data_IF_282838592648
#
_entry.id   IF_282838592648
#
_cell.length_a   1.000
_cell.length_b   1.000
_cell.length_c   1.000
_cell.angle_alpha   90.00
_cell.angle_beta   90.00
_cell.angle_gamma   90.00
#
_symmetry.space_group_name_H-M   'P 1'
#
loop_
_entity.id
_entity.type
_entity.pdbx_description
1 polymer ?
#
# COMPACT_ATOMS: atom_id res chain seq x y z
N UNK A 1 20.31 -5.36 -2.56
CA UNK A 1 19.38 -6.34 -2.81
C UNK A 1 18.25 -4.81 -3.12
N UNK A 2 17.54 -4.53 -4.02
CA UNK A 2 17.23 -3.44 -4.22
C UNK A 2 15.94 -3.26 -3.56
N UNK A 3 15.10 -2.52 -2.64
CA UNK A 3 14.22 -2.05 -1.93
C UNK A 3 13.78 -0.54 -2.34
N UNK A 4 12.51 -0.90 -2.34
CA UNK A 4 11.40 0.20 -2.31
C UNK A 4 10.39 0.06 -1.30
N UNK A 5 10.36 1.22 -0.43
CA UNK A 5 9.70 1.80 0.57
C UNK A 5 8.21 2.40 -0.09
N UNK A 6 7.28 1.85 0.59
CA UNK A 6 5.66 2.59 0.24
C UNK A 6 5.17 2.71 1.95
N UNK A 7 5.71 3.55 2.08
CA UNK A 7 4.55 4.29 3.24
C UNK A 7 4.29 5.73 3.50
N UNK A 8 3.88 6.42 4.72
CA UNK A 8 3.59 7.95 4.94
C UNK A 8 4.79 8.65 5.20
N UNK A 9 5.96 7.76 5.83
CA UNK A 9 7.40 8.46 5.76
C UNK A 9 8.27 7.63 5.08
N UNK A 10 9.73 8.50 5.01
CA UNK A 10 10.61 8.19 4.08
C UNK A 10 11.37 6.89 5.09
N UNK A 11 11.73 5.83 4.43
CA UNK A 11 12.44 4.76 5.30
C UNK A 11 13.98 5.14 4.41
N UNK A 12 15.04 5.37 5.37
CA UNK A 12 16.51 6.06 4.98
C UNK A 12 17.36 4.30 4.69
N UNK A 13 17.05 3.34 4.97
CA UNK A 13 17.51 2.16 4.40
C UNK A 13 16.65 1.29 3.29
N UNK A 14 15.75 2.66 2.51
CA UNK A 14 15.09 1.77 1.41
C UNK A 14 16.32 2.60 0.06
N UNK A 15 16.35 1.87 -0.98
CA UNK A 15 17.00 2.31 -2.80
C UNK A 15 15.79 3.52 -3.15
N UNK A 16 14.21 3.70 -2.76
CA UNK A 16 13.43 4.34 -3.07
C UNK A 16 12.54 4.47 -2.44
N UNK A 17 12.16 5.28 -1.76
CA UNK A 17 10.67 6.07 -1.06
C UNK A 17 9.76 6.34 -2.15
N UNK A 18 8.31 5.71 -1.83
CA UNK A 18 7.19 6.39 -2.30
C UNK A 18 6.04 6.99 -0.63
N UNK A 19 6.69 8.30 -0.74
CA UNK A 19 5.41 8.68 0.80
C UNK A 19 3.95 8.93 -0.14
N UNK A 20 3.22 8.57 0.76
CA UNK A 20 1.94 8.34 0.76
C UNK A 20 1.49 9.63 1.46
N UNK A 21 0.17 9.95 1.14
CA UNK A 21 -0.26 11.42 1.96
C UNK A 21 -1.91 10.91 2.58
N UNK A 22 -1.63 11.16 4.41
CA UNK A 22 -2.91 10.34 4.89
C UNK A 22 -3.98 11.06 4.15
N UNK A 23 -4.03 12.50 3.73
CA UNK A 23 -5.25 13.65 3.07
C UNK A 23 -5.84 13.01 1.22
N UNK A 24 -5.08 11.92 0.98
CA UNK A 24 -5.84 11.46 -0.25
C UNK A 24 -7.09 10.54 -0.44
N UNK A 25 -7.85 10.72 -1.54
CA UNK A 25 -9.21 9.64 -1.15
C UNK A 25 -8.05 8.41 -1.54
N UNK A 26 -9.03 7.68 -1.92
CA UNK A 26 -8.73 6.15 -2.38
C UNK A 26 -8.35 6.77 -3.84
N UNK A 27 -9.00 7.06 -4.50
CA UNK A 27 -8.36 7.03 -6.18
C UNK A 27 -7.14 8.01 -6.45
N UNK A 28 -7.56 8.92 -5.68
CA UNK A 28 -6.06 9.73 -5.94
C UNK A 28 -4.06 9.00 -5.09
N UNK A 29 -4.93 8.54 -4.07
CA UNK A 29 -4.20 6.99 -3.82
C UNK A 29 -3.81 6.50 -4.47
N UNK A 30 -4.22 5.71 -4.92
CA UNK A 30 -3.89 4.85 -5.68
C UNK A 30 -3.18 5.09 -7.63
N UNK A 31 -3.90 5.85 -7.44
CA UNK A 31 -3.03 6.73 -9.10
C UNK A 31 -1.83 7.02 -8.58
N UNK A 32 -1.26 8.00 -7.70
CA UNK A 32 0.08 8.67 -7.45
C UNK A 32 0.91 7.17 -6.32
N UNK A 33 0.42 6.43 -6.25
CA UNK A 33 1.20 5.27 -5.90
C UNK A 33 1.48 4.30 -7.27
N UNK A 34 0.45 4.45 -7.86
CA UNK A 34 1.13 3.38 -9.02
C UNK A 34 2.12 4.51 -9.98
N UNK A 35 1.90 5.37 -10.32
CA UNK A 35 2.69 6.35 -11.08
C UNK A 35 4.14 6.41 -10.35
N UNK A 36 4.73 6.70 -9.03
CA UNK A 36 5.60 6.50 -8.79
C UNK A 36 6.32 5.05 -8.35
N UNK A 37 5.44 4.20 -8.34
CA UNK A 37 6.33 2.71 -8.33
C UNK A 37 6.22 2.68 -9.68
N UNK A 38 5.89 3.03 -10.72
CA UNK A 38 6.17 2.92 -12.36
C UNK A 38 7.85 3.39 -12.23
N UNK A 39 7.64 4.81 -12.19
CA UNK A 39 8.60 5.76 -12.04
C UNK A 39 9.85 4.95 -11.72
N UNK A 40 9.76 5.19 -10.35
CA UNK A 40 10.73 4.06 -9.64
C UNK A 40 11.48 2.51 -10.25
N UNK A 41 10.13 1.95 -10.49
CA UNK A 41 11.31 0.59 -10.79
C UNK A 41 11.85 0.65 -12.73
N UNK A 42 11.20 1.95 -13.39
CA UNK A 42 12.11 1.73 -14.51
C UNK A 42 12.11 1.44 -15.94
N UNK A 43 10.62 0.54 -15.45
CA UNK A 43 10.43 -0.46 -16.16
C UNK A 43 10.58 -2.26 -15.81
N UNK A 44 11.43 -2.18 -14.99
CA UNK A 44 11.96 -3.69 -13.96
C UNK A 44 10.57 -3.54 -13.10
N UNK A 45 10.99 -5.43 -13.20
CA UNK A 45 9.96 -6.22 -12.45
C UNK A 45 10.32 -6.62 -10.92
N UNK A 46 9.82 -6.41 -10.01
CA UNK A 46 10.50 -7.14 -8.52
C UNK A 46 9.83 -8.68 -8.44
N UNK A 47 10.74 -8.84 -7.81
CA UNK A 47 10.43 -10.83 -7.25
C UNK A 47 9.54 -11.06 -5.88
N UNK A 48 9.30 -9.80 -5.25
CA UNK A 48 8.34 -10.03 -4.22
C UNK A 48 7.64 -8.40 -3.87
N UNK A 49 6.68 -8.18 -3.38
CA UNK A 49 6.00 -7.51 -2.91
C UNK A 49 5.24 -7.84 -1.32
N UNK A 50 5.58 -7.38 -0.28
CA UNK A 50 5.32 -7.41 1.07
C UNK A 50 4.64 -6.12 1.20
N UNK A 51 2.89 -6.28 1.05
CA UNK A 51 2.62 -5.49 2.21
C UNK A 51 2.24 -5.71 3.59
N UNK A 52 2.94 -4.85 4.37
CA UNK A 52 2.92 -5.25 5.74
C UNK A 52 1.62 -3.75 6.65
N UNK A 53 1.45 -3.23 5.82
CA UNK A 53 0.51 -1.84 5.92
C UNK A 53 -0.60 -2.42 6.64
N UNK A 54 -1.44 -1.74 7.55
CA UNK A 54 -2.34 -2.36 8.23
C UNK A 54 -2.70 -1.70 9.73
N UNK A 55 -3.41 -2.25 10.47
CA UNK A 55 -3.41 -1.63 12.16
C UNK A 55 -4.89 -2.39 12.51
N UNK A 56 -5.16 -1.68 13.77
CA UNK A 56 -6.38 -2.16 14.47
C UNK A 56 -7.52 -1.30 15.13
N UNK A 57 -8.85 -1.49 14.87
CA UNK A 57 -9.75 -0.58 15.61
C UNK A 57 -11.13 -1.32 15.42
N UNK A 58 -11.15 -1.18 17.05
CA UNK A 58 -12.88 -2.15 17.17
C UNK A 58 -13.91 -1.54 18.16
N UNK A 59 -14.87 -2.59 18.08
CA UNK A 59 -16.22 -1.40 18.13
C UNK A 59 -17.47 -2.18 17.48
N UNK A 60 -18.53 -2.86 18.20
CA UNK A 60 -19.42 -3.39 17.75
C UNK A 60 -20.42 -2.42 17.16
N UNK A 61 -21.41 -2.99 16.44
CA UNK A 61 -22.12 -2.23 15.67
C UNK A 61 -23.68 -0.85 16.51
N UNK A 62 -23.04 -1.02 17.63
CA UNK A 62 -23.83 -0.15 18.56
C UNK A 62 -23.07 1.47 19.12
N UNK A 63 -21.53 0.71 18.71
CA UNK A 63 -20.53 1.78 18.87
C UNK A 63 -20.60 3.33 18.34
N UNK A 64 -20.71 4.65 19.18
CA UNK A 64 -20.17 5.85 18.24
C UNK A 64 -19.15 5.65 17.15
N UNK A 65 -18.56 5.12 17.81
CA UNK A 65 -17.44 5.03 16.71
C UNK A 65 -17.79 4.23 15.48
N UNK A 66 -18.54 3.86 15.47
CA UNK A 66 -18.72 2.49 14.67
C UNK A 66 -18.06 2.41 13.08
N UNK A 67 -18.64 4.07 12.67
CA UNK A 67 -18.27 4.18 11.15
C UNK A 67 -16.82 4.76 10.80
N UNK A 68 -16.50 5.39 11.94
CA UNK A 68 -15.27 5.53 12.01
C UNK A 68 -13.88 4.75 12.04
N UNK A 69 -14.48 3.56 13.00
CA UNK A 69 -13.65 2.63 12.74
C UNK A 69 -13.07 1.66 11.98
N UNK A 70 -14.71 1.33 11.11
CA UNK A 70 -14.89 0.82 10.24
C UNK A 70 -14.20 1.52 8.49
N UNK A 71 -14.25 2.62 8.52
CA UNK A 71 -13.52 3.71 7.21
C UNK A 71 -12.20 3.21 8.11
N UNK A 72 -11.37 3.61 8.67
CA UNK A 72 -10.37 3.47 9.34
C UNK A 72 -9.59 2.38 8.62
N UNK A 73 -10.21 1.20 9.18
CA UNK A 73 -10.07 -0.49 9.00
C UNK A 73 -10.12 -0.52 7.21
N UNK A 74 -10.65 -0.07 6.44
CA UNK A 74 -11.06 0.09 4.90
C UNK A 74 -9.73 0.86 4.50
N UNK A 75 -9.24 1.98 4.99
CA UNK A 75 -8.29 2.55 4.44
C UNK A 75 -7.27 1.91 4.86
N UNK A 76 -6.61 1.59 5.82
CA UNK A 76 -5.70 0.46 6.39
C UNK A 76 -5.13 -1.26 5.70
N UNK A 77 -6.31 -1.17 5.67
CA UNK A 77 -6.16 -3.07 5.15
C UNK A 77 -6.74 -3.02 3.81
N UNK A 78 -8.00 -2.83 3.17
CA UNK A 78 -8.21 -2.70 2.30
C UNK A 78 -7.40 -2.13 0.97
N UNK A 79 -7.65 -0.63 0.89
CA UNK A 79 -6.80 0.19 0.44
C UNK A 79 -5.59 -0.18 0.03
N UNK A 80 -4.81 -0.48 1.11
CA UNK A 80 -3.44 -0.83 0.79
C UNK A 80 -3.32 -2.06 0.13
N UNK A 81 -4.05 -3.36 0.06
CA UNK A 81 -4.23 -4.27 -0.45
C UNK A 81 -4.59 -4.34 -1.56
N UNK A 82 -5.78 -3.76 -2.31
CA UNK A 82 -6.00 -2.99 -3.20
C UNK A 82 -5.01 -2.58 -4.03
N UNK A 83 -4.55 -1.63 -3.69
CA UNK A 83 -3.12 -1.33 -4.30
C UNK A 83 -1.78 -2.21 -4.91
N UNK A 84 -1.53 -2.60 -3.35
CA UNK A 84 -0.63 -3.77 -3.44
C UNK A 84 -1.10 -4.64 -4.71
N UNK A 85 -2.34 -5.30 -5.22
CA UNK A 85 -2.57 -6.00 -6.09
C UNK A 85 -2.52 -5.50 -7.44
N UNK A 86 -2.79 -4.26 -7.54
CA UNK A 86 -2.43 -3.50 -8.42
C UNK A 86 -1.12 -3.53 -9.29
N UNK A 87 -0.57 -2.87 -8.39
CA UNK A 87 1.28 -2.76 -8.48
C UNK A 87 1.70 -3.99 -8.74
N UNK A 88 1.63 -5.49 -8.17
CA UNK A 88 1.76 -6.73 -8.17
C UNK A 88 1.38 -7.27 -10.15
N UNK A 89 0.33 -6.87 -10.83
CA UNK A 89 -0.82 -7.20 -12.13
C UNK A 89 0.42 -6.45 -13.11
N UNK A 90 1.12 -5.49 -12.09
CA UNK A 90 2.01 -4.57 -13.99
C UNK A 90 3.45 -4.88 -13.49
N UNK A 91 3.93 -5.31 -12.15
CA UNK A 91 5.62 -5.10 -11.64
C UNK A 91 6.21 -6.69 -11.07
N UNK A 92 5.20 -7.30 -11.00
CA UNK A 92 5.45 -8.38 -10.75
C UNK A 92 6.22 -9.59 -11.27
N UNK A 93 7.58 -10.18 -11.02
CA UNK A 93 7.79 -11.20 -12.12
C UNK A 93 6.87 -11.97 -11.90
N UNK A 94 6.81 -13.10 -13.06
CA UNK A 94 6.16 -14.48 -13.02
C UNK A 94 7.00 -15.45 -11.74
N UNK A 95 6.34 -16.26 -11.20
CA UNK A 95 6.49 -16.53 -9.91
C UNK A 95 7.48 -15.92 -8.55
N UNK A 96 6.69 -14.36 -8.98
CA UNK A 96 6.98 -14.01 -7.80
C UNK A 96 6.00 -13.93 -6.64
N UNK A 97 6.33 -13.40 -5.37
CA UNK A 97 5.77 -13.24 -4.37
C UNK A 97 5.05 -12.03 -4.14
N UNK A 98 3.33 -12.37 -3.85
CA UNK A 98 2.49 -11.32 -3.07
C UNK A 98 2.30 -12.09 -1.83
N UNK A 99 2.73 -10.87 -0.66
CA UNK A 99 1.52 -10.96 0.82
C UNK A 99 0.78 -9.92 0.91
N UNK A 100 -0.51 -10.12 1.67
CA UNK A 100 -1.42 -9.15 1.82
C UNK A 100 -1.73 -9.50 3.38
N UNK A 101 -1.85 -8.44 4.13
CA UNK A 101 -2.39 -8.06 5.59
C UNK A 101 -3.72 -8.99 5.94
#
# INVERSE_FOLDING_TARGET
MWVGSIDMKENEEADANIVVSPDADWQLQHKLVLEKVASALGGEKVDAIINVAGGWAGGNAGSEDFIKNSELMWKQSVWSSTITASIASKHLKPGGLVTLP
#
